data_IF_450053830406
#
_entry.id   IF_450053830406
#
_cell.length_a   1.000
_cell.length_b   1.000
_cell.length_c   1.000
_cell.angle_alpha   90.00
_cell.angle_beta   90.00
_cell.angle_gamma   90.00
#
_symmetry.space_group_name_H-M   'P 1'
#
loop_
_entity.id
_entity.type
_entity.pdbx_description
1 polymer ?
#
# COMPACT_ATOMS: atom_id res chain seq x y z
N UNK A 1 19.19 -52.71 -18.45
CA UNK A 1 19.58 -51.81 -20.03
C UNK A 1 18.20 -52.10 -20.82
N UNK A 2 18.87 -50.43 -20.91
CA UNK A 2 18.45 -48.92 -21.83
C UNK A 2 16.61 -49.55 -22.00
N UNK A 3 15.41 -48.37 -22.31
CA UNK A 3 15.77 -47.32 -22.98
C UNK A 3 14.99 -46.23 -22.32
N UNK A 4 15.73 -45.11 -21.73
CA UNK A 4 14.94 -43.53 -21.52
C UNK A 4 15.31 -42.86 -22.48
N UNK A 5 14.52 -42.36 -23.27
CA UNK A 5 14.44 -41.07 -24.44
C UNK A 5 14.97 -39.45 -23.86
N UNK A 6 15.77 -39.39 -24.14
CA UNK A 6 16.59 -37.95 -23.75
C UNK A 6 15.48 -36.55 -24.35
N UNK A 7 14.32 -36.04 -23.51
CA UNK A 7 14.32 -34.72 -24.05
C UNK A 7 14.55 -33.92 -22.87
N UNK A 8 15.85 -33.35 -23.68
CA UNK A 8 16.58 -32.21 -23.04
C UNK A 8 15.45 -30.66 -22.77
N UNK A 9 15.92 -30.69 -21.19
CA UNK A 9 15.19 -29.29 -21.23
C UNK A 9 16.40 -28.27 -21.75
N UNK A 10 15.65 -27.49 -22.38
CA UNK A 10 17.10 -26.14 -22.94
C UNK A 10 16.72 -25.68 -21.74
N UNK A 11 17.21 -25.43 -20.93
CA UNK A 11 16.96 -23.75 -20.21
C UNK A 11 16.66 -22.69 -20.93
N UNK A 12 15.90 -21.61 -20.37
CA UNK A 12 15.65 -20.42 -20.77
C UNK A 12 16.65 -19.31 -20.26
N UNK A 13 17.79 -19.35 -20.96
CA UNK A 13 18.67 -18.17 -20.68
C UNK A 13 18.30 -16.80 -21.33
N UNK A 14 18.02 -16.25 -20.16
CA UNK A 14 17.49 -14.86 -20.35
C UNK A 14 19.59 -14.26 -20.18
N UNK A 15 19.32 -13.52 -21.34
CA UNK A 15 20.41 -13.03 -21.27
C UNK A 15 20.72 -11.57 -20.13
N UNK A 16 21.57 -11.61 -19.24
CA UNK A 16 21.82 -10.67 -18.13
C UNK A 16 23.22 -9.58 -19.07
N UNK A 17 22.19 -9.38 -19.88
CA UNK A 17 22.34 -7.57 -20.38
C UNK A 17 22.63 -6.70 -19.63
N UNK A 18 24.57 -6.56 -19.01
CA UNK A 18 24.74 -5.41 -18.68
C UNK A 18 23.90 -3.91 -18.66
N UNK A 19 24.23 -2.98 -17.34
CA UNK A 19 24.00 -1.51 -16.93
C UNK A 19 23.81 -0.64 -18.23
N UNK A 20 22.49 -0.63 -18.22
CA UNK A 20 22.42 1.10 -19.11
C UNK A 20 22.40 1.78 -18.34
N UNK A 21 23.15 3.03 -18.08
CA UNK A 21 23.41 4.01 -17.82
C UNK A 21 22.32 4.88 -18.40
N UNK A 22 21.19 5.22 -17.18
CA UNK A 22 20.61 6.11 -17.26
C UNK A 22 20.76 7.60 -17.39
N UNK A 23 20.89 7.94 -19.28
CA UNK A 23 21.13 9.30 -19.34
C UNK A 23 19.64 9.99 -18.87
N UNK A 24 20.20 11.43 -18.19
CA UNK A 24 19.66 12.33 -17.88
C UNK A 24 19.21 13.21 -18.82
N UNK A 25 18.14 13.83 -19.64
CA UNK A 25 18.14 15.02 -20.07
C UNK A 25 18.76 16.18 -20.01
N UNK A 26 19.65 16.82 -20.80
CA UNK A 26 20.31 18.46 -20.11
C UNK A 26 19.34 19.03 -20.07
N UNK A 27 19.18 20.19 -18.75
CA UNK A 27 18.26 21.33 -18.88
C UNK A 27 18.89 22.39 -20.18
N UNK A 28 17.50 22.51 -20.80
CA UNK A 28 17.83 22.85 -21.81
C UNK A 28 17.53 25.02 -21.27
N UNK A 29 19.08 25.60 -21.52
CA UNK A 29 19.37 26.84 -21.48
C UNK A 29 18.92 27.76 -22.66
N UNK A 30 17.84 28.45 -22.87
CA UNK A 30 17.72 28.60 -24.06
C UNK A 30 17.77 30.56 -23.61
N UNK A 31 19.01 31.20 -23.85
CA UNK A 31 18.99 32.34 -23.59
C UNK A 31 19.03 32.76 -25.24
N UNK A 32 17.54 33.45 -25.08
CA UNK A 32 18.07 34.67 -26.47
C UNK A 32 16.54 35.79 -26.18
N UNK A 33 16.31 36.82 -26.13
CA UNK A 33 15.55 38.33 -26.07
C UNK A 33 15.04 38.55 -24.51
N UNK A 34 14.96 39.50 -24.21
CA UNK A 34 14.50 40.42 -22.98
C UNK A 34 13.33 40.59 -23.56
N UNK A 35 12.42 40.29 -22.89
CA UNK A 35 11.00 40.80 -23.03
C UNK A 35 10.46 40.29 -21.67
N UNK A 36 10.37 41.25 -20.55
CA UNK A 36 9.58 41.01 -18.82
C UNK A 36 8.29 40.73 -19.62
N UNK A 37 7.61 39.66 -20.08
CA UNK A 37 5.96 39.78 -19.73
C UNK A 37 5.84 39.51 -18.80
N UNK A 38 4.67 40.23 -18.30
CA UNK A 38 4.21 40.54 -16.46
C UNK A 38 3.97 39.40 -16.30
N UNK A 39 4.26 39.05 -14.50
CA UNK A 39 3.55 37.71 -14.36
C UNK A 39 2.20 37.15 -14.23
N UNK A 40 1.89 36.31 -15.72
CA UNK A 40 0.31 36.60 -15.52
C UNK A 40 -0.41 34.93 -14.47
N UNK A 41 -0.68 36.01 -13.02
CA UNK A 41 -1.34 34.96 -12.02
C UNK A 41 -1.69 33.81 -12.70
N UNK A 42 -1.32 32.98 -11.71
CA UNK A 42 -2.15 31.86 -12.31
C UNK A 42 -3.71 31.08 -11.63
N UNK A 43 -4.72 31.68 -12.24
CA UNK A 43 -5.26 31.30 -12.25
C UNK A 43 -5.79 30.11 -11.66
N UNK A 44 -6.23 29.46 -11.18
CA UNK A 44 -6.72 28.28 -10.99
C UNK A 44 -7.62 27.59 -12.24
N UNK A 45 -7.03 26.90 -13.25
CA UNK A 45 -7.70 26.55 -14.43
C UNK A 45 -7.97 25.22 -13.81
N UNK A 46 -8.96 25.05 -13.38
CA UNK A 46 -10.02 23.80 -13.09
C UNK A 46 -10.17 23.54 -14.88
N UNK A 47 -9.11 22.78 -15.29
CA UNK A 47 -9.69 22.09 -16.31
C UNK A 47 -10.38 20.68 -16.11
N UNK A 48 -11.73 21.00 -16.38
CA UNK A 48 -12.71 19.99 -16.09
C UNK A 48 -12.62 18.99 -16.87
N UNK A 49 -11.55 18.00 -16.74
CA UNK A 49 -11.78 16.80 -17.41
C UNK A 49 -12.90 16.13 -17.12
N UNK A 50 -13.41 15.71 -18.84
CA UNK A 50 -14.65 14.51 -18.86
C UNK A 50 -14.72 14.01 -17.70
N UNK A 51 -15.50 14.43 -16.93
CA UNK A 51 -15.99 13.09 -15.93
C UNK A 51 -16.11 11.98 -16.63
N UNK A 52 -16.49 11.45 -18.16
CA UNK A 52 -16.27 10.27 -19.05
C UNK A 52 -15.37 9.84 -18.85
N UNK A 53 -14.86 8.19 -18.30
CA UNK A 53 -13.48 7.85 -18.18
C UNK A 53 -13.17 7.60 -20.24
N UNK A 54 -12.53 8.09 -20.72
CA UNK A 54 -11.64 7.32 -21.57
C UNK A 54 -10.21 7.11 -21.60
N UNK A 55 -9.63 6.33 -22.45
CA UNK A 55 -8.37 5.31 -22.36
C UNK A 55 -7.21 6.45 -21.88
N UNK A 56 -7.02 7.74 -22.56
CA UNK A 56 -6.18 8.54 -22.23
C UNK A 56 -6.53 9.25 -20.70
N UNK A 57 -7.41 9.34 -20.23
CA UNK A 57 -7.92 10.03 -18.95
C UNK A 57 -7.48 8.34 -17.75
N UNK A 58 -8.05 7.56 -18.16
CA UNK A 58 -7.42 6.38 -17.35
C UNK A 58 -5.83 6.43 -17.24
N UNK A 59 -5.31 6.54 -18.44
CA UNK A 59 -3.56 6.21 -18.32
C UNK A 59 -3.20 7.28 -17.66
N UNK A 60 -3.64 8.93 -17.34
CA UNK A 60 -3.54 9.45 -16.68
C UNK A 60 -3.95 9.34 -15.07
N UNK A 61 -4.89 8.94 -15.04
CA UNK A 61 -5.41 8.94 -13.30
C UNK A 61 -4.89 7.27 -12.95
N UNK A 62 -4.32 6.50 -13.58
CA UNK A 62 -3.82 5.71 -13.38
C UNK A 62 -2.04 6.39 -12.81
N UNK A 63 -1.13 6.87 -13.44
CA UNK A 63 -0.13 7.42 -13.01
C UNK A 63 0.06 8.15 -11.90
N UNK A 64 -0.96 9.11 -12.03
CA UNK A 64 -1.57 9.79 -10.53
C UNK A 64 -1.61 9.33 -9.67
N UNK A 65 -2.33 8.25 -9.42
CA UNK A 65 -2.65 7.26 -8.15
C UNK A 65 -1.32 6.84 -7.85
N UNK A 66 -0.68 6.06 -9.12
CA UNK A 66 0.94 5.33 -8.97
C UNK A 66 1.56 6.11 -8.31
N UNK A 67 1.60 7.40 -8.30
CA UNK A 67 3.05 8.34 -7.90
C UNK A 67 2.63 9.11 -6.56
N UNK A 68 1.35 8.94 -5.94
CA UNK A 68 1.15 9.28 -5.24
C UNK A 68 2.08 7.56 -3.94
N UNK A 69 1.33 6.36 -4.56
CA UNK A 69 1.92 5.77 -3.58
C UNK A 69 3.64 5.59 -3.69
N UNK A 70 4.14 6.15 -4.90
CA UNK A 70 5.90 5.89 -4.92
C UNK A 70 6.29 7.07 -4.31
N UNK A 71 5.72 8.23 -4.62
CA UNK A 71 6.12 9.33 -3.36
C UNK A 71 6.20 9.43 -2.25
N UNK A 72 5.33 8.34 -1.50
CA UNK A 72 5.22 7.67 -0.10
C UNK A 72 6.17 6.92 0.29
N UNK A 73 6.19 5.66 -0.88
CA UNK A 73 7.37 5.42 -0.73
C UNK A 73 9.00 5.62 -0.79
N UNK A 74 9.51 6.37 -1.61
CA UNK A 74 10.46 7.64 -1.13
C UNK A 74 10.60 7.97 0.22
N UNK A 75 9.32 8.75 0.76
CA UNK A 75 9.36 9.10 1.66
C UNK A 75 9.90 8.31 2.65
N UNK A 76 9.15 7.16 3.09
CA UNK A 76 9.26 5.97 3.86
C UNK A 76 10.80 5.26 3.87
N UNK A 77 11.07 5.30 2.69
CA UNK A 77 12.46 4.71 2.73
C UNK A 77 13.41 5.57 3.12
N UNK A 78 13.44 7.19 2.90
CA UNK A 78 14.33 7.62 2.96
C UNK A 78 14.89 8.54 4.82
N UNK A 79 13.48 8.42 5.16
CA UNK A 79 13.24 8.61 6.42
C UNK A 79 12.96 7.66 7.37
N UNK A 80 13.01 6.59 6.94
CA UNK A 80 13.23 5.17 7.98
C UNK A 80 14.26 4.97 8.51
N UNK A 81 14.81 4.13 10.22
CA UNK A 81 15.91 3.95 10.70
C UNK A 81 16.44 2.86 10.50
N UNK A 82 15.27 1.88 10.16
CA UNK A 82 15.84 0.62 10.22
C UNK A 82 16.60 -0.21 8.81
N UNK A 83 17.24 -0.91 8.73
CA UNK A 83 17.87 -0.98 7.76
C UNK A 83 17.10 -2.41 6.81
N UNK A 84 16.14 -2.99 7.35
CA UNK A 84 15.01 -3.62 7.01
C UNK A 84 13.87 -2.65 5.89
N UNK A 85 13.63 -1.54 6.15
CA UNK A 85 12.69 -0.78 5.70
C UNK A 85 13.43 0.25 4.71
N UNK A 86 15.34 0.47 5.40
CA UNK A 86 15.96 1.38 4.76
C UNK A 86 16.38 1.37 3.41
N UNK A 87 17.05 -0.39 3.49
CA UNK A 87 18.14 -0.81 2.53
C UNK A 87 17.58 -2.02 1.73
N UNK A 88 16.71 -2.94 2.94
CA UNK A 88 16.16 -4.11 1.96
C UNK A 88 14.51 -3.78 1.43
N UNK A 89 14.07 -2.61 1.37
CA UNK A 89 13.27 -1.77 0.91
C UNK A 89 11.73 -3.08 1.17
N UNK A 90 11.74 -3.18 2.25
CA UNK A 90 10.72 -4.02 3.16
C UNK A 90 9.62 -3.54 3.54
N UNK A 91 9.30 -2.94 2.58
CA UNK A 91 7.31 -1.63 3.21
C UNK A 91 6.63 -1.92 1.36
N UNK A 92 5.40 -1.53 1.52
CA UNK A 92 4.87 -0.94 0.68
C UNK A 92 3.84 -0.13 1.00
N UNK A 93 3.74 1.19 0.15
CA UNK A 93 2.28 1.99 0.18
C UNK A 93 1.40 1.82 -0.34
N UNK A 94 0.36 2.17 -0.13
CA UNK A 94 -0.50 1.95 -1.00
C UNK A 94 -1.68 3.20 -0.80
N UNK A 95 -3.02 3.71 -2.06
CA UNK A 95 -4.08 4.30 -1.68
C UNK A 95 -5.23 4.10 -1.79
N UNK A 96 -6.75 3.89 -1.22
CA UNK A 96 -7.04 3.00 -1.31
C UNK A 96 -8.63 4.14 -1.32
N UNK A 97 -9.42 3.63 -1.91
CA UNK A 97 -10.62 4.64 -2.01
C UNK A 97 -11.42 4.51 -0.61
N UNK A 98 -12.35 5.13 -0.37
CA UNK A 98 -13.07 5.53 0.91
C UNK A 98 -14.15 4.58 1.37
N UNK A 99 -14.39 3.61 0.76
CA UNK A 99 -14.95 2.22 0.63
C UNK A 99 -13.67 1.00 1.10
N UNK A 100 -12.48 1.02 1.00
CA UNK A 100 -11.34 0.34 1.49
C UNK A 100 -10.86 -0.59 0.43
N UNK A 101 -11.41 -0.16 -1.04
CA UNK A 101 -11.04 -0.94 -2.04
C UNK A 101 -9.59 -0.21 -2.09
N UNK A 102 -8.91 -1.27 -2.64
CA UNK A 102 -7.41 -0.56 -3.17
C UNK A 102 -7.39 -0.43 -4.21
N UNK A 103 -6.61 1.15 -4.97
CA UNK A 103 -6.74 1.51 -5.94
C UNK A 103 -5.56 1.81 -6.96
N UNK A 104 -4.44 1.66 -6.01
CA UNK A 104 -2.80 1.73 -6.80
C UNK A 104 -2.20 1.25 -5.27
N UNK A 105 -1.04 0.94 -5.48
CA UNK A 105 -0.11 0.11 -4.40
C UNK A 105 1.90 0.22 -5.35
N UNK A 106 2.42 0.68 -4.68
CA UNK A 106 4.33 0.78 -4.95
C UNK A 106 4.50 -0.32 -4.61
N UNK A 107 3.87 -1.47 -5.08
CA UNK A 107 4.85 -3.07 -4.66
C UNK A 107 6.29 -3.20 -4.97
N UNK A 108 6.92 -2.93 -3.79
CA UNK A 108 7.84 -3.79 -3.60
C UNK A 108 7.76 -5.13 -2.96
N UNK A 109 6.85 -5.32 -2.09
CA UNK A 109 6.57 -7.10 -1.91
C UNK A 109 5.18 -7.61 -2.10
N UNK A 110 5.64 -9.16 -2.69
CA UNK A 110 4.24 -9.67 -3.32
C UNK A 110 3.09 -9.61 -1.79
N UNK A 111 3.43 -10.37 -0.56
CA UNK A 111 2.81 -10.92 0.75
C UNK A 111 2.02 -9.47 0.36
N UNK A 112 2.26 -8.29 0.46
CA UNK A 112 1.18 -7.08 0.84
C UNK A 112 0.13 -7.20 0.18
N UNK A 113 0.46 -7.29 -1.11
CA UNK A 113 -0.97 -7.29 -1.78
C UNK A 113 -2.37 -7.47 -1.46
N UNK A 114 -2.45 -8.67 -0.84
CA UNK A 114 -3.85 -9.19 -0.18
C UNK A 114 -4.20 -8.97 1.16
N UNK A 115 -2.80 -8.48 1.72
CA UNK A 115 -2.99 -8.49 3.10
C UNK A 115 -2.70 -6.77 3.73
N UNK A 116 -2.67 -5.91 2.38
CA UNK A 116 -2.86 -4.38 3.11
C UNK A 116 -4.46 -3.92 2.65
N UNK A 117 -5.27 -4.60 1.86
CA UNK A 117 -6.53 -4.38 2.03
C UNK A 117 -7.18 -5.13 2.92
N UNK A 118 -6.56 -6.14 3.40
CA UNK A 118 -7.70 -6.80 4.67
C UNK A 118 -7.06 -6.22 6.18
N UNK A 119 -6.19 -5.00 6.19
CA UNK A 119 -5.78 -4.39 6.93
C UNK A 119 -6.73 -2.80 7.40
N UNK A 120 -6.92 -2.83 5.94
CA UNK A 120 -7.59 -1.49 5.19
C UNK A 120 -9.05 -1.63 6.35
N UNK A 121 -9.48 -2.39 5.43
CA UNK A 121 -11.10 -3.29 6.29
C UNK A 121 -10.76 -3.29 7.55
N UNK A 122 -10.19 -3.50 8.03
CA UNK A 122 -10.20 -4.14 9.15
C UNK A 122 -10.27 -2.87 10.14
N UNK A 123 -8.95 -2.09 9.78
CA UNK A 123 -9.15 -0.86 10.23
C UNK A 123 -10.84 0.38 10.29
N UNK A 124 -11.18 0.12 9.35
CA UNK A 124 -12.82 0.80 8.82
C UNK A 124 -13.45 -0.10 9.90
N UNK A 125 -13.67 -1.41 10.00
CA UNK A 125 -14.74 -2.16 10.94
C UNK A 125 -14.90 -1.42 12.16
N UNK A 126 -13.27 -1.75 13.20
CA UNK A 126 -12.78 -1.64 14.66
C UNK A 126 -13.17 -0.29 14.61
N UNK A 127 -12.48 0.94 14.34
CA UNK A 127 -11.77 1.92 14.34
C UNK A 127 -12.72 3.33 13.92
N UNK A 128 -13.88 3.21 12.78
CA UNK A 128 -14.94 4.21 12.15
C UNK A 128 -15.51 4.24 13.78
N UNK A 129 -16.48 5.77 13.65
CA UNK A 129 -16.14 7.03 12.02
C UNK A 129 -15.03 7.40 12.90
N UNK A 130 -14.29 7.69 11.46
CA UNK A 130 -12.72 8.52 11.43
C UNK A 130 -13.16 10.28 11.22
N UNK A 131 -11.94 10.69 12.03
CA UNK A 131 -11.38 11.90 11.97
C UNK A 131 -10.34 12.52 11.21
N UNK A 132 -10.72 14.01 11.12
CA UNK A 132 -9.46 14.14 9.73
C UNK A 132 -7.94 14.06 11.11
N UNK A 133 -6.92 13.71 10.41
CA UNK A 133 -5.98 13.20 11.56
C UNK A 133 -5.93 12.05 12.29
N UNK A 134 -6.90 11.06 12.22
CA UNK A 134 -6.45 9.69 12.72
C UNK A 134 -5.38 8.95 12.05
N UNK A 135 -5.07 7.82 12.87
CA UNK A 135 -4.01 7.00 11.91
C UNK A 135 -4.42 5.97 12.86
N UNK A 136 -4.72 4.83 12.21
CA UNK A 136 -5.20 3.53 12.59
C UNK A 136 -3.56 2.28 12.34
N UNK A 137 -2.81 1.57 13.79
CA UNK A 137 -2.23 0.89 13.67
C UNK A 137 -2.93 -0.16 13.54
N UNK A 138 -2.21 -1.73 12.86
CA UNK A 138 -2.19 -3.10 13.09
C UNK A 138 -1.05 -3.83 12.92
N UNK A 139 -0.80 -5.04 13.17
CA UNK A 139 -0.04 -6.17 12.52
C UNK A 139 -0.84 -7.55 13.22
N UNK A 140 -1.93 -7.75 14.31
CA UNK A 140 -2.49 -8.72 14.41
C UNK A 140 -3.22 -9.77 12.68
N UNK A 141 -2.38 -10.67 12.79
CA UNK A 141 -2.53 -11.63 11.32
C UNK A 141 -4.40 -11.69 11.44
N UNK A 142 -4.87 -12.24 12.64
CA UNK A 142 -6.20 -12.44 12.50
C UNK A 142 -6.93 -11.32 12.28
N UNK A 143 -6.41 -9.70 12.52
CA UNK A 143 -7.33 -8.76 12.31
C UNK A 143 -6.92 -7.90 11.36
N UNK A 144 -6.06 -8.45 9.69
CA UNK A 144 -5.53 -8.02 8.57
C UNK A 144 -3.87 -7.77 8.85
N UNK A 145 -3.13 -8.07 9.57
CA UNK A 145 -2.03 -8.11 9.98
C UNK A 145 -1.30 -9.39 8.64
N UNK A 146 -0.57 -10.21 8.73
CA UNK A 146 0.07 -11.50 7.81
C UNK A 146 0.91 -11.95 8.87
N UNK A 147 1.42 -11.35 9.47
CA UNK A 147 2.74 -11.52 10.58
C UNK A 147 3.13 -10.24 11.12
N UNK A 148 3.76 -10.78 12.57
CA UNK A 148 3.79 -9.70 13.55
C UNK A 148 5.19 -8.81 13.33
N UNK A 149 6.31 -8.68 12.43
CA UNK A 149 7.10 -7.79 12.31
C UNK A 149 5.96 -6.97 11.36
N UNK A 150 5.35 -6.80 10.63
CA UNK A 150 4.84 -6.17 9.29
C UNK A 150 3.98 -5.12 10.29
N UNK A 151 4.09 -3.86 10.63
CA UNK A 151 3.39 -2.88 10.91
C UNK A 151 2.68 -2.10 10.15
N UNK A 152 1.37 -2.41 10.13
CA UNK A 152 0.39 -1.39 8.79
C UNK A 152 -0.03 0.10 9.72
N UNK A 153 0.35 0.99 9.22
CA UNK A 153 -0.71 2.23 9.42
C UNK A 153 -1.03 2.24 8.62
N UNK A 154 -3.09 3.03 8.64
CA UNK A 154 -3.48 3.27 8.25
C UNK A 154 -4.40 5.01 8.36
N UNK A 155 -4.32 5.54 7.51
CA UNK A 155 -5.03 6.81 7.99
C UNK A 155 -6.39 7.24 6.49
N UNK A 156 -7.12 8.14 7.28
CA UNK A 156 -8.32 8.40 6.40
C UNK A 156 -7.83 9.41 6.12
N UNK A 157 -8.14 9.77 4.72
CA UNK A 157 -8.42 11.44 3.74
C UNK A 157 -9.31 12.12 3.31
N UNK A 158 -9.73 12.88 3.89
CA UNK A 158 -11.20 13.55 3.83
C UNK A 158 -10.94 14.84 2.59
N UNK A 159 -11.46 14.65 1.67
CA UNK A 159 -11.78 15.76 0.42
C UNK A 159 -12.65 16.61 0.52
N UNK A 160 -12.98 18.02 0.35
CA UNK A 160 -14.02 18.63 0.38
C UNK A 160 -13.77 18.88 -1.13
N UNK A 161 -14.93 19.71 -1.92
CA UNK A 161 -15.10 20.63 -3.08
C UNK A 161 -14.38 21.68 -2.88
N UNK A 162 -13.10 22.43 -2.93
CA UNK A 162 -13.33 23.66 -2.44
C UNK A 162 -14.30 24.82 -2.96
N UNK A 163 -14.67 25.29 -1.99
CA UNK A 163 -15.88 26.45 -1.72
C UNK A 163 -15.09 27.24 -2.59
N UNK A 164 -15.96 28.21 -3.51
CA UNK A 164 -15.63 29.02 -3.85
C UNK A 164 -15.21 30.66 -3.72
N UNK A 165 -14.76 30.68 -2.68
CA UNK A 165 -13.95 31.46 -1.80
C UNK A 165 -12.41 31.05 -0.92
N UNK A 166 -12.27 29.72 -1.28
CA UNK A 166 -10.88 29.47 -0.33
C UNK A 166 -9.59 29.41 -1.01
N UNK A 167 -9.82 29.22 -2.33
CA UNK A 167 -8.60 29.62 -3.20
C UNK A 167 -8.12 30.84 -3.34
N UNK A 168 -8.67 31.71 -2.39
CA UNK A 168 -7.80 33.22 -2.38
C UNK A 168 -7.14 33.31 -1.18
N UNK A 169 -7.81 32.43 -0.21
CA UNK A 169 -6.90 32.76 1.43
C UNK A 169 -5.58 32.37 1.29
N UNK A 170 -5.89 31.10 0.78
CA UNK A 170 -4.42 30.32 0.63
C UNK A 170 -3.17 30.50 -0.08
N UNK A 171 -3.21 31.27 -0.99
CA UNK A 171 -2.06 32.09 -1.81
C UNK A 171 -1.67 33.71 -0.97
N UNK A 172 -2.22 34.09 0.06
CA UNK A 172 -1.90 35.11 0.65
C UNK A 172 -1.28 35.25 2.11
N UNK A 173 0.03 34.55 2.13
CA UNK A 173 0.32 34.39 3.90
C UNK A 173 1.68 33.02 3.53
N UNK A 174 2.39 33.39 2.34
CA UNK A 174 3.98 32.94 3.31
C UNK A 174 5.06 33.69 3.12
N UNK A 175 4.97 34.82 2.77
CA UNK A 175 6.33 36.00 2.53
C UNK A 175 5.56 37.02 2.88
N UNK A 176 5.95 37.62 4.55
CA UNK A 176 6.17 38.60 5.02
C UNK A 176 6.09 38.58 6.41
N UNK A 177 7.13 38.11 7.29
CA UNK A 177 7.23 38.62 8.44
C UNK A 177 8.67 38.72 8.88
N UNK A 178 9.30 39.91 8.76
CA UNK A 178 10.19 40.48 9.24
C UNK A 178 10.14 39.87 11.05
N UNK A 179 10.76 39.63 11.65
CA UNK A 179 11.36 39.07 12.71
C UNK A 179 11.37 40.16 13.77
N UNK A 180 9.98 40.80 14.67
CA UNK A 180 10.30 41.83 16.04
C UNK A 180 8.97 42.01 16.50
N UNK A 181 8.17 41.04 17.23
CA UNK A 181 7.07 41.34 18.10
C UNK A 181 6.65 40.09 18.90
N UNK A 182 5.97 39.93 20.29
CA UNK A 182 5.91 39.00 20.74
C UNK A 182 4.49 38.77 20.49
N UNK A 183 4.31 37.04 20.41
CA UNK A 183 3.08 36.59 20.14
C UNK A 183 1.96 36.22 21.13
N UNK A 184 0.86 36.93 20.73
CA UNK A 184 -0.67 36.65 21.51
C UNK A 184 -0.70 34.95 21.51
N UNK A 185 -1.70 34.33 22.83
CA UNK A 185 -2.15 33.07 22.30
C UNK A 185 -3.29 33.01 21.40
N UNK A 186 -3.18 32.26 20.58
CA UNK A 186 -4.46 32.14 19.69
C UNK A 186 -5.44 31.55 20.40
N UNK A 187 -6.74 31.74 21.21
CA UNK A 187 -7.73 31.35 21.31
C UNK A 187 -8.26 30.39 20.52
N UNK A 188 -8.19 29.45 21.12
CA UNK A 188 -9.34 28.48 20.02
C UNK A 188 -10.95 28.96 19.78
N UNK A 189 -11.48 29.15 19.21
CA UNK A 189 -12.92 29.00 18.65
C UNK A 189 -13.48 27.91 18.24
N UNK A 190 -14.21 27.02 19.48
CA UNK A 190 -14.91 26.07 18.50
C UNK A 190 -15.41 25.97 17.07
N UNK A 191 -14.91 25.83 16.53
CA UNK A 191 -16.01 25.29 15.19
C UNK A 191 -17.16 24.27 15.35
N UNK A 192 -18.12 24.26 15.36
CA UNK A 192 -19.18 23.12 15.11
C UNK A 192 -19.34 22.02 14.31
N UNK A 193 -19.05 20.82 15.28
CA UNK A 193 -18.64 20.12 14.25
C UNK A 193 -19.71 19.73 13.59
N UNK A 194 -19.62 18.93 12.10
CA UNK A 194 -20.57 19.29 11.01
C UNK A 194 -21.68 17.61 11.01
N UNK A 195 -22.44 18.48 10.96
CA UNK A 195 -23.99 17.16 11.05
C UNK A 195 -24.08 16.19 10.96
N UNK A 196 -23.18 15.67 10.20
CA UNK A 196 -22.82 14.06 9.63
C UNK A 196 -21.73 13.41 10.35
N UNK A 197 -21.56 12.57 10.28
CA UNK A 197 -19.78 11.84 10.47
C UNK A 197 -19.49 11.95 8.86
N UNK A 198 -18.06 12.47 8.83
CA UNK A 198 -17.53 13.04 8.29
C UNK A 198 -17.07 11.84 7.39
N UNK A 199 -17.21 11.23 5.90
CA UNK A 199 -16.54 9.71 5.18
C UNK A 199 -15.37 9.76 4.54
N UNK A 200 -13.89 9.33 4.44
CA UNK A 200 -12.87 9.40 4.28
C UNK A 200 -13.50 9.35 2.35
N UNK A 201 -12.80 10.29 1.81
CA UNK A 201 -12.79 9.89 0.23
C UNK A 201 -11.80 8.78 -0.36
N UNK A 202 -10.64 8.53 0.48
CA UNK A 202 -9.52 7.75 0.45
C UNK A 202 -9.03 7.32 1.73
N UNK A 203 -8.33 6.60 1.61
CA UNK A 203 -7.47 6.01 2.84
C UNK A 203 -5.99 5.93 1.59
N UNK A 204 -4.76 6.55 3.15
CA UNK A 204 -3.81 5.74 2.75
C UNK A 204 -3.12 5.12 4.03
N UNK A 205 -2.53 4.19 3.15
CA UNK A 205 -1.38 2.65 4.27
C UNK A 205 -0.12 2.76 4.05
N UNK A 206 0.72 2.45 4.92
CA UNK A 206 2.00 1.63 4.44
C UNK A 206 2.42 0.52 5.86
N UNK A 207 2.78 -0.48 4.86
CA UNK A 207 3.03 -1.79 5.70
C UNK A 207 4.28 -1.95 5.87
N UNK A 208 5.21 -1.83 6.92
CA UNK A 208 6.70 -1.79 6.61
C UNK A 208 7.48 -2.75 7.67
N UNK A 209 8.03 -3.61 7.39
CA UNK A 209 8.64 -4.75 8.16
C UNK A 209 9.63 -4.19 9.04
N UNK A 210 9.00 -4.37 10.89
CA UNK A 210 10.34 -3.85 11.97
C UNK A 210 11.12 -5.23 12.16
N UNK A 211 12.06 -5.06 12.46
CA UNK A 211 12.96 -6.19 12.42
C UNK A 211 12.77 -6.56 14.20
N UNK A 212 12.71 -5.88 14.92
CA UNK A 212 12.19 -6.71 15.91
C UNK A 212 11.27 -6.10 16.74
N UNK A 213 9.80 -6.88 17.33
CA UNK A 213 8.84 -6.57 17.51
C UNK A 213 8.44 -7.35 19.31
N UNK A 214 9.76 -7.41 20.03
CA UNK A 214 9.09 -8.17 21.12
C UNK A 214 9.34 -9.36 21.52
N UNK A 215 9.81 -10.31 20.33
CA UNK A 215 9.42 -11.65 19.97
C UNK A 215 10.12 -12.30 21.26
N UNK A 216 9.71 -13.58 21.51
CA UNK A 216 10.76 -14.79 22.68
C UNK A 216 12.28 -14.79 22.19
N UNK A 217 13.08 -14.47 20.85
CA UNK A 217 14.28 -14.34 20.33
C UNK A 217 14.28 -13.07 19.71
N UNK A 218 16.35 -12.52 19.41
CA UNK A 218 15.79 -10.90 18.35
C UNK A 218 15.64 -11.69 17.34
N UNK A 219 14.91 -10.79 16.29
CA UNK A 219 14.62 -11.10 15.19
C UNK A 219 13.06 -11.26 14.63
N UNK A 220 12.84 -11.68 13.36
CA UNK A 220 11.43 -11.05 12.87
C UNK A 220 10.87 -12.84 12.39
N UNK A 221 11.26 -14.09 13.12
CA UNK A 221 10.82 -15.20 12.51
C UNK A 221 11.70 -16.33 14.00
N UNK A 222 11.04 -16.24 14.99
CA UNK A 222 11.89 -16.85 16.10
C UNK A 222 11.19 -18.14 15.68
N UNK A 223 11.72 -19.91 16.17
CA UNK A 223 11.25 -20.80 16.41
C UNK A 223 10.25 -21.38 17.44
N UNK A 224 9.17 -20.70 17.41
CA UNK A 224 7.62 -20.23 18.45
C UNK A 224 7.08 -21.13 17.99
N UNK A 225 6.18 -21.88 18.73
CA UNK A 225 5.12 -22.78 19.05
C UNK A 225 3.28 -21.73 19.08
N UNK A 226 3.94 -20.62 19.83
CA UNK A 226 2.60 -19.82 19.83
C UNK A 226 3.06 -18.31 19.37
N UNK A 227 2.13 -17.19 19.20
CA UNK A 227 1.66 -16.23 18.17
C UNK A 227 2.47 -14.90 19.51
N UNK A 228 2.09 -15.59 20.88
CA UNK A 228 2.45 -14.49 21.73
C UNK A 228 4.32 -14.30 21.69
N UNK A 229 4.56 -15.66 21.36
CA UNK A 229 5.98 -16.10 21.30
C UNK A 229 6.67 -15.00 20.80
N UNK A 230 6.04 -15.25 19.32
CA UNK A 230 6.68 -14.01 18.04
C UNK A 230 6.81 -12.90 18.36
N UNK A 231 5.63 -12.07 19.42
CA UNK A 231 6.15 -10.53 19.91
C UNK A 231 4.94 -10.22 20.09
N UNK A 232 4.80 -8.72 20.28
CA UNK A 232 3.48 -7.74 20.09
C UNK A 232 2.62 -7.75 19.27
N UNK A 233 1.45 -8.65 19.92
CA UNK A 233 0.16 -7.89 18.86
C UNK A 233 -0.82 -7.04 18.88
N UNK A 234 -0.80 -6.47 17.99
CA UNK A 234 -1.02 -4.93 18.20
C UNK A 234 -2.54 -5.42 16.89
N UNK A 235 -4.16 -5.33 17.88
CA UNK A 235 -5.29 -5.10 16.86
C UNK A 235 -5.41 -3.89 16.47
N UNK A 236 -6.69 -3.73 15.56
CA UNK A 236 -6.89 -2.44 14.95
C UNK A 236 -7.45 -1.28 15.99
N UNK A 237 -6.31 -0.71 16.73
CA UNK A 237 -6.50 0.69 17.08
C UNK A 237 -6.19 2.56 16.82
N UNK A 238 -6.54 3.14 17.23
CA UNK A 238 -6.19 4.58 17.17
C UNK A 238 -5.07 4.64 17.63
N UNK A 239 -3.65 4.67 16.79
CA UNK A 239 -2.31 5.36 17.26
C UNK A 239 -2.42 7.10 17.72
N UNK A 240 -2.77 7.65 16.25
CA UNK A 240 -2.78 9.11 16.27
C UNK A 240 -4.57 9.49 16.45
N UNK A 241 -5.13 10.28 17.33
CA UNK A 241 -6.52 10.59 17.46
C UNK A 241 -6.85 11.60 16.92
N UNK A 242 -7.39 12.66 16.01
CA UNK A 242 -7.23 13.73 15.67
C UNK A 242 -6.09 14.43 15.46
N UNK A 243 -5.26 14.04 14.90
CA UNK A 243 -3.59 14.46 15.25
C UNK A 243 -2.79 14.89 16.16
N UNK A 244 -3.40 13.68 17.43
CA UNK A 244 -3.01 14.03 19.17
C UNK A 244 -2.72 12.32 19.20
N UNK A 245 -0.90 12.29 19.19
CA UNK A 245 -0.60 10.71 19.55
C UNK A 245 -0.87 10.24 20.73
N UNK A 246 -1.43 8.79 20.37
CA UNK A 246 -1.95 8.00 21.66
C UNK A 246 -0.60 7.78 22.52
N UNK A 247 0.17 8.41 23.46
CA UNK A 247 1.16 8.69 23.99
C UNK A 247 1.19 6.95 25.12
N UNK A 248 0.39 6.38 25.55
CA UNK A 248 0.00 5.41 26.05
C UNK A 248 0.47 3.89 25.16
N UNK A 249 -0.23 4.05 23.96
CA UNK A 249 -0.28 2.73 23.33
C UNK A 249 1.19 3.23 22.21
N UNK A 250 1.58 3.95 22.10
CA UNK A 250 2.88 3.98 21.93
C UNK A 250 4.57 3.78 22.37
N UNK A 251 4.26 4.13 23.60
CA UNK A 251 5.02 3.92 24.86
C UNK A 251 5.02 2.22 25.37
N UNK A 252 4.07 1.76 25.43
CA UNK A 252 3.54 0.29 25.30
C UNK A 252 4.36 -0.23 23.65
N UNK A 253 4.25 0.24 22.69
CA UNK A 253 4.85 -0.33 21.42
C UNK A 253 6.63 -0.81 21.81
N UNK A 254 7.08 0.70 21.69
CA UNK A 254 8.46 0.92 21.90
C UNK A 254 8.68 0.13 23.32
N UNK A 255 8.51 -0.02 24.51
CA UNK A 255 8.87 -0.78 25.58
C UNK A 255 8.78 -2.17 25.28
N UNK A 256 7.83 -2.90 24.50
CA UNK A 256 8.12 -4.16 24.21
C UNK A 256 8.85 -4.69 22.83
N UNK A 257 10.08 -3.49 22.44
CA UNK A 257 11.00 -3.45 21.28
C UNK A 257 12.44 -3.51 22.09
N UNK A 258 13.46 -4.57 21.60
CA UNK A 258 15.00 -4.36 21.78
C UNK A 258 15.52 -3.20 21.21
N UNK A 259 14.79 -2.52 20.14
CA UNK A 259 15.25 -1.38 19.74
C UNK A 259 14.18 -0.01 19.31
N UNK A 260 13.83 0.50 20.48
CA UNK A 260 12.89 1.21 20.82
C UNK A 260 12.96 2.64 20.44
N UNK A 261 14.28 3.11 20.19
CA UNK A 261 14.40 4.56 18.74
C UNK A 261 14.53 3.89 17.71
N UNK A 262 14.79 3.28 16.78
CA UNK A 262 14.76 2.32 15.31
C UNK A 262 13.50 2.16 15.49
N UNK A 263 12.74 1.76 16.08
CA UNK A 263 10.94 1.94 16.54
C UNK A 263 10.22 3.19 15.91
N UNK A 264 10.86 3.74 16.91
CA UNK A 264 10.07 4.82 17.03
C UNK A 264 10.60 5.78 15.51
N UNK A 265 11.60 5.58 15.31
CA UNK A 265 11.90 6.47 13.62
C UNK A 265 11.10 5.55 12.56
N UNK A 266 11.02 4.29 12.79
CA UNK A 266 10.68 3.87 11.51
C UNK A 266 8.53 4.12 11.66
N UNK A 267 8.39 3.93 12.87
CA UNK A 267 6.69 4.50 13.09
C UNK A 267 6.59 6.18 12.71
N UNK A 268 7.57 6.69 13.01
CA UNK A 268 6.83 8.70 12.33
C UNK A 268 7.74 8.29 11.17
N UNK A 269 8.53 7.37 10.36
CA UNK A 269 8.98 7.57 9.10
C UNK A 269 7.74 6.97 8.09
N UNK A 270 6.66 6.52 8.13
CA UNK A 270 5.48 5.69 7.98
C UNK A 270 4.14 7.22 7.88
N UNK A 271 4.16 7.29 9.22
CA UNK A 271 3.31 9.12 9.32
C UNK A 271 3.66 10.03 8.29
N UNK A 272 5.44 10.54 8.05
CA UNK A 272 5.47 10.79 7.47
C UNK A 272 5.41 10.71 5.90
N UNK A 273 5.16 9.38 5.52
CA UNK A 273 5.01 8.93 4.33
C UNK A 273 3.35 9.20 3.95
N UNK A 274 2.65 8.89 5.04
CA UNK A 274 1.49 9.31 5.34
C UNK A 274 0.50 10.26 5.18
N UNK A 275 1.60 11.37 5.48
CA UNK A 275 1.34 12.72 5.17
C UNK A 275 1.21 13.32 4.01
N UNK A 276 2.49 12.95 3.18
CA UNK A 276 2.58 12.98 1.64
C UNK A 276 1.45 12.47 0.84
N UNK A 277 1.06 11.42 1.50
CA UNK A 277 -0.01 10.84 0.44
C UNK A 277 -1.28 12.04 0.39
N UNK A 278 -1.61 11.84 1.54
CA UNK A 278 -2.73 12.98 2.00
C UNK A 278 -2.64 14.28 1.28
N UNK A 279 -1.34 15.25 0.85
CA UNK A 279 -1.32 16.27 0.73
C UNK A 279 -1.02 16.20 -0.95
N UNK A 280 -0.95 14.79 -1.53
CA UNK A 280 -0.92 14.49 -2.85
C UNK A 280 -1.97 13.91 -3.66
N UNK A 281 -3.43 13.70 -2.39
CA UNK A 281 -4.48 13.37 -3.01
C UNK A 281 -5.54 14.73 -2.63
N UNK A 282 -5.04 15.59 -1.77
CA UNK A 282 -5.87 16.99 -2.32
C UNK A 282 -5.20 17.99 -3.42
N UNK A 283 -3.93 17.56 -3.81
CA UNK A 283 -3.46 18.47 -4.41
C UNK A 283 -4.31 17.78 -5.66
N UNK A 284 -4.56 16.60 -5.94
CA UNK A 284 -5.39 15.88 -7.00
C UNK A 284 -6.61 16.54 -7.34
N UNK A 285 -7.60 16.08 -6.26
CA UNK A 285 -8.72 16.73 -6.11
C UNK A 285 -8.87 18.17 -5.97
N UNK A 286 -8.13 19.11 -6.05
CA UNK A 286 -8.13 20.19 -6.28
C UNK A 286 -8.35 20.63 -7.57
N UNK A 287 -6.98 20.22 -8.00
CA UNK A 287 -6.73 20.14 -9.74
C UNK A 287 -7.96 19.71 -10.33
N UNK A 288 -8.73 18.63 -10.46
CA UNK A 288 -9.36 17.79 -11.12
C UNK A 288 -10.53 17.95 -10.23
N UNK A 289 -10.95 18.19 -9.61
CA UNK A 289 -12.22 17.95 -9.16
C UNK A 289 -12.72 16.71 -8.33
N UNK A 290 -13.39 16.65 -7.17
CA UNK A 290 -13.62 15.41 -6.23
C UNK A 290 -14.42 14.05 -7.18
N UNK A 291 -15.44 14.95 -8.02
CA UNK A 291 -16.23 14.17 -8.80
C UNK A 291 -15.50 13.32 -9.99
N UNK A 292 -14.85 13.85 -10.94
CA UNK A 292 -14.11 13.48 -11.84
C UNK A 292 -12.74 12.19 -10.69
N UNK A 293 -11.85 12.95 -10.12
CA UNK A 293 -11.36 11.81 -9.76
C UNK A 293 -11.71 10.37 -9.12
N UNK A 294 -12.84 10.70 -8.58
CA UNK A 294 -13.34 9.35 -7.69
C UNK A 294 -13.93 8.99 -8.83
N UNK A 295 -14.46 9.18 -9.72
CA UNK A 295 -15.19 8.51 -11.04
C UNK A 295 -14.33 7.77 -11.71
N UNK A 296 -13.37 8.22 -11.82
CA UNK A 296 -11.80 7.66 -12.63
C UNK A 296 -11.39 6.87 -11.62
N UNK A 297 -11.19 6.87 -10.26
CA UNK A 297 -10.75 6.04 -9.68
C UNK A 297 -11.56 4.68 -9.34
N UNK A 298 -12.88 4.50 -9.48
CA UNK A 298 -13.74 3.42 -9.51
C UNK A 298 -13.33 3.11 -10.96
N UNK A 299 -13.20 3.65 -11.90
CA UNK A 299 -12.99 3.19 -13.68
C UNK A 299 -11.59 2.52 -13.88
N UNK A 300 -11.04 2.83 -12.51
CA UNK A 300 -9.59 1.70 -12.79
C UNK A 300 -9.21 0.27 -11.91
N UNK A 301 -10.18 0.64 -11.08
CA UNK A 301 -10.86 -0.98 -10.60
C UNK A 301 -11.51 -1.49 -11.20
N UNK A 302 -12.60 -1.07 -11.85
CA UNK A 302 -13.29 -1.56 -13.09
C UNK A 302 -12.47 -2.38 -14.30
N UNK A 303 -11.93 -1.47 -14.75
CA UNK A 303 -10.60 -1.95 -15.42
C UNK A 303 -9.56 -2.83 -15.10
N UNK A 304 -9.09 -3.04 -14.08
CA UNK A 304 -8.15 -3.65 -13.84
C UNK A 304 -9.42 -5.44 -13.70
N UNK A 305 -10.29 -5.31 -13.40
CA UNK A 305 -11.17 -6.59 -13.54
C UNK A 305 -11.62 -6.77 -14.41
N UNK A 306 -11.38 -6.24 -15.68
CA UNK A 306 -11.49 -6.78 -16.78
C UNK A 306 -10.35 -7.07 -17.28
N UNK A 307 -9.53 -6.54 -17.07
CA UNK A 307 -8.53 -7.11 -17.74
C UNK A 307 -8.12 -8.60 -17.15
N UNK A 308 -8.17 -8.63 -15.55
CA UNK A 308 -8.12 -10.35 -15.02
C UNK A 308 -8.63 -10.93 -15.72
N UNK A 309 -9.93 -10.78 -15.98
CA UNK A 309 -11.66 -11.70 -16.32
C UNK A 309 -10.84 -11.95 -17.92
N UNK A 310 -10.17 -10.74 -18.29
CA UNK A 310 -9.61 -11.66 -19.95
C UNK A 310 -8.23 -12.49 -19.82
N UNK A 311 -7.64 -11.54 -18.75
CA UNK A 311 -6.32 -13.11 -18.64
C UNK A 311 -6.36 -14.10 -17.98
N UNK A 312 -7.96 -14.70 -17.33
CA UNK A 312 -8.32 -15.99 -16.59
C UNK A 312 -8.48 -16.50 -18.28
N UNK A 313 -9.90 -15.58 -19.06
CA UNK A 313 -10.64 -16.68 -20.20
C UNK A 313 -9.72 -16.67 -21.19
N UNK A 314 -7.60 -16.82 -21.15
CA UNK A 314 -7.20 -17.74 -21.61
C UNK A 314 -6.70 -18.61 -21.45
N UNK A 315 -6.82 -18.85 -20.31
CA UNK A 315 -6.41 -20.29 -19.69
C UNK A 315 -7.70 -21.19 -19.62
N UNK A 316 -7.52 -22.65 -19.92
CA UNK A 316 -8.51 -23.14 -20.67
C UNK A 316 -9.25 -23.77 -19.73
N UNK A 317 -10.50 -24.32 -20.04
CA UNK A 317 -11.25 -24.61 -18.33
C UNK A 317 -10.96 -25.97 -18.12
N UNK A 318 -10.74 -26.21 -16.96
CA UNK A 318 -10.53 -27.50 -16.41
C UNK A 318 -10.00 -27.11 -14.61
N UNK A 319 -9.90 -28.38 -13.85
CA UNK A 319 -9.07 -28.46 -12.83
C UNK A 319 -8.07 -28.84 -13.20
N UNK A 320 -6.80 -27.65 -12.32
CA UNK A 320 -5.48 -27.95 -12.11
C UNK A 320 -5.25 -28.05 -10.82
N UNK A 321 -4.26 -29.39 -10.41
CA UNK A 321 -3.54 -29.44 -9.53
C UNK A 321 -2.17 -29.21 -9.34
N UNK A 322 -1.50 -28.77 -7.96
CA UNK A 322 0.00 -28.89 -8.14
C UNK A 322 -0.04 -29.24 -6.68
N UNK A 323 1.08 -29.94 -6.14
CA UNK A 323 1.42 -29.96 -4.46
C UNK A 323 2.94 -30.18 -4.69
N UNK A 324 3.34 -29.49 -3.53
CA UNK A 324 4.54 -29.51 -3.59
C UNK A 324 4.98 -29.35 -1.47
N UNK A 325 5.98 -28.70 -1.17
CA UNK A 325 6.21 -29.31 0.23
C UNK A 325 7.06 -28.00 0.93
N UNK A 326 7.02 -27.58 1.73
CA UNK A 326 7.87 -27.49 3.00
C UNK A 326 8.50 -28.21 3.50
N UNK A 327 10.54 -27.91 3.77
CA UNK A 327 11.02 -28.91 4.34
C UNK A 327 10.52 -29.68 5.77
N UNK A 328 10.41 -29.10 6.51
CA UNK A 328 9.55 -28.95 8.02
C UNK A 328 9.09 -27.95 8.66
N UNK A 329 8.24 -27.84 9.71
CA UNK A 329 7.71 -26.64 10.16
C UNK A 329 9.04 -25.75 11.54
N UNK A 330 10.74 -26.20 11.57
CA UNK A 330 11.42 -25.84 12.14
C UNK A 330 11.72 -26.57 13.30
N UNK A 331 10.93 -27.63 13.70
CA UNK A 331 10.84 -28.61 15.13
C UNK A 331 11.94 -29.59 14.85
N UNK A 332 12.58 -29.94 15.73
CA UNK A 332 13.12 -30.99 16.01
C UNK A 332 12.30 -32.16 15.40
N UNK A 333 13.25 -33.34 14.24
CA UNK A 333 12.11 -34.72 13.69
C UNK A 333 10.81 -34.36 13.47
N UNK A 334 10.71 -33.11 12.79
CA UNK A 334 9.22 -33.01 11.72
C UNK A 334 9.35 -33.36 10.48
N UNK A 335 7.98 -33.17 10.22
CA UNK A 335 8.16 -34.03 8.77
C UNK A 335 7.78 -32.86 7.98
N UNK A 336 7.95 -32.89 6.73
CA UNK A 336 8.19 -32.30 5.85
C UNK A 336 6.05 -31.85 5.52
N UNK A 337 5.74 -30.70 5.19
CA UNK A 337 4.17 -29.55 5.41
C UNK A 337 4.22 -29.41 4.04
N UNK A 338 2.77 -30.71 3.61
CA UNK A 338 2.62 -30.59 2.02
C UNK A 338 1.71 -29.09 2.00
N UNK A 339 1.87 -28.69 0.73
CA UNK A 339 1.33 -27.52 0.17
C UNK A 339 0.60 -27.88 -0.73
N UNK A 340 -0.33 -27.50 -0.94
CA UNK A 340 -1.86 -28.00 -2.22
C UNK A 340 -2.76 -27.12 -2.92
N UNK A 341 -2.11 -26.55 -3.75
CA UNK A 341 -3.60 -25.44 -4.53
C UNK A 341 -4.06 -26.41 -5.52
N UNK A 342 -5.69 -26.41 -5.86
CA UNK A 342 -6.24 -27.33 -6.72
C UNK A 342 -7.03 -25.50 -7.24
N UNK A 343 -6.55 -25.36 -8.63
CA UNK A 343 -7.04 -24.37 -9.57
C UNK A 343 -8.62 -24.84 -9.85
N UNK A 344 -9.56 -24.33 -10.38
CA UNK A 344 -10.61 -24.67 -11.46
C UNK A 344 -11.05 -23.43 -11.78
N UNK A 345 -10.65 -23.24 -13.46
CA UNK A 345 -11.25 -22.24 -14.61
C UNK A 345 -12.28 -22.23 -15.29
N UNK A 346 -13.13 -21.48 -15.03
CA UNK A 346 -14.45 -21.56 -16.09
C UNK A 346 -14.80 -19.95 -16.47
N UNK A 347 -14.50 -20.17 -17.67
CA UNK A 347 -14.58 -19.21 -18.64
C UNK A 347 -13.57 -17.97 -18.07
N UNK A 348 -14.47 -16.89 -17.36
CA UNK A 348 -13.86 -15.45 -16.47
C UNK A 348 -13.52 -15.58 -14.92
N UNK A 349 -13.35 -16.89 -14.41
CA UNK A 349 -13.72 -16.72 -13.66
C UNK A 349 -12.84 -18.10 -13.04
N UNK A 350 -11.94 -18.08 -11.80
CA UNK A 350 -10.82 -18.98 -11.60
C UNK A 350 -11.22 -19.20 -9.59
N UNK A 351 -11.00 -20.36 -9.57
CA UNK A 351 -11.32 -20.36 -7.83
C UNK A 351 -10.13 -21.23 -7.70
N UNK A 352 -9.28 -21.12 -6.78
CA UNK A 352 -8.52 -21.37 -5.97
C UNK A 352 -8.87 -22.27 -4.56
N UNK A 353 -8.27 -23.71 -4.18
CA UNK A 353 -8.39 -24.10 -3.41
C UNK A 353 -7.30 -24.76 -2.34
N UNK A 354 -7.37 -24.85 -1.35
CA UNK A 354 -6.20 -24.66 -0.61
C UNK A 354 -6.21 -25.75 0.09
N UNK A 355 -8.06 -26.60 0.62
CA UNK A 355 -8.43 -27.76 1.29
C UNK A 355 -7.31 -28.89 1.46
N UNK A 356 -6.37 -29.15 0.11
CA UNK A 356 -5.46 -30.40 -0.20
C UNK A 356 -4.44 -29.95 0.86
N UNK A 357 -3.70 -28.75 1.18
CA UNK A 357 -2.79 -28.43 2.40
C UNK A 357 -2.67 -28.93 3.89
N UNK A 358 -1.57 -29.15 3.94
CA UNK A 358 -1.79 -29.81 6.21
C UNK A 358 -2.51 -28.71 6.56
N UNK A 359 -2.86 -29.67 7.73
CA UNK A 359 -3.33 -28.53 9.25
C UNK A 359 -2.50 -27.72 9.09
N UNK A 360 -2.34 -26.99 10.20
CA UNK A 360 -1.92 -26.09 11.05
C UNK A 360 -0.95 -26.64 11.55
N UNK A 361 0.45 -26.13 11.68
CA UNK A 361 1.70 -27.20 12.26
C UNK A 361 1.99 -26.40 13.68
N UNK A 362 2.93 -27.12 14.74
CA UNK A 362 2.91 -26.62 15.75
C UNK A 362 4.26 -25.42 15.75
N UNK A 363 4.97 -25.19 14.63
CA UNK A 363 6.03 -24.42 14.34
C UNK A 363 5.71 -23.36 14.05
N UNK A 364 6.08 -22.43 13.34
CA UNK A 364 5.83 -20.59 13.46
C UNK A 364 4.88 -20.88 11.64
N UNK A 365 5.58 -21.89 10.95
CA UNK A 365 5.31 -21.56 9.50
C UNK A 365 3.72 -21.86 9.15
N UNK A 366 2.85 -21.02 9.94
CA UNK A 366 1.42 -21.10 9.68
C UNK A 366 0.97 -19.75 8.80
N UNK A 367 -0.11 -19.78 7.95
CA UNK A 367 0.06 -18.94 7.00
C UNK A 367 -1.78 -18.56 7.36
N UNK A 368 -2.35 -17.08 7.65
CA UNK A 368 -3.60 -16.24 7.49
C UNK A 368 -4.01 -16.68 6.37
N UNK A 369 -5.49 -16.39 5.87
CA UNK A 369 -5.79 -16.00 4.58
C UNK A 369 -5.14 -14.98 3.81
N UNK A 370 -5.26 -13.92 3.98
CA UNK A 370 -3.86 -13.10 3.60
C UNK A 370 -2.98 -12.87 2.71
N UNK A 371 -2.47 -14.31 3.55
CA UNK A 371 -1.29 -14.37 2.68
C UNK A 371 -1.25 -15.37 1.54
N UNK A 372 -2.38 -16.01 1.86
CA UNK A 372 -2.67 -17.30 0.71
C UNK A 372 -3.14 -16.32 -0.63
N UNK A 373 -3.80 -15.76 -0.56
CA UNK A 373 -4.63 -13.88 -1.28
C UNK A 373 -4.02 -13.36 -1.76
N UNK A 374 -2.15 -13.11 -1.13
CA UNK A 374 -1.19 -12.52 -1.89
C UNK A 374 -0.84 -13.14 -2.74
N UNK A 375 -0.71 -14.70 -2.28
CA UNK A 375 0.18 -15.49 -3.25
C UNK A 375 -0.28 -15.83 -4.65
N UNK A 376 -1.50 -15.78 -4.09
CA UNK A 376 -2.68 -15.98 -5.67
C UNK A 376 -2.73 -14.75 -6.32
N UNK A 377 -2.73 -13.47 -5.92
CA UNK A 377 -2.80 -12.68 -6.20
C UNK A 377 -1.64 -11.96 -7.38
N UNK A 378 -0.63 -12.41 -6.55
CA UNK A 378 0.56 -12.43 -6.85
C UNK A 378 1.23 -13.37 -8.39
N UNK A 379 0.42 -14.51 -8.09
CA UNK A 379 0.87 -15.80 -9.32
C UNK A 379 -0.18 -15.10 -10.18
N UNK A 380 -1.30 -14.69 -10.27
CA UNK A 380 -2.86 -14.00 -11.38
C UNK A 380 -1.87 -13.00 -12.28
N UNK A 381 -0.98 -12.59 -11.26
CA UNK A 381 -0.48 -10.64 -12.15
C UNK A 381 0.62 -12.00 -13.04
N UNK A 382 1.16 -12.39 -12.73
CA UNK A 382 2.31 -13.17 -13.51
C UNK A 382 1.65 -13.45 -14.56
N UNK A 383 0.76 -14.70 -14.49
CA UNK A 383 -0.56 -15.59 -15.64
C UNK A 383 -0.53 -14.22 -16.41
N UNK A 384 -1.09 -12.87 -15.81
CA UNK A 384 -1.78 -12.05 -16.45
C UNK A 384 -1.13 -11.13 -17.40
N UNK A 385 0.48 -11.34 -16.94
CA UNK A 385 1.71 -10.66 -17.97
C UNK A 385 1.84 -11.40 -18.50
N UNK A 386 2.14 -12.88 -19.01
CA UNK A 386 2.60 -13.40 -19.43
C UNK A 386 1.37 -13.47 -21.03
N UNK A 387 -0.18 -13.84 -20.35
CA UNK A 387 -0.67 -13.61 -20.95
C UNK A 387 -1.33 -12.38 -22.10
N UNK A 388 -1.53 -11.71 -21.76
CA UNK A 388 -1.64 -10.43 -22.20
C UNK A 388 -0.62 -9.16 -22.79
N UNK A 389 0.83 -10.06 -22.10
CA UNK A 389 1.76 -8.82 -22.73
C UNK A 389 1.63 -7.45 -22.39
N UNK A 390 1.20 -7.45 -21.02
CA UNK A 390 0.84 -6.16 -20.38
C UNK A 390 0.65 -6.31 -18.92
N UNK A 391 1.14 -5.41 -18.36
CA UNK A 391 0.93 -5.56 -17.35
C UNK A 391 -0.11 -4.94 -15.84
N UNK A 392 -0.95 -6.05 -16.04
CA UNK A 392 -1.94 -5.93 -14.91
C UNK A 392 -2.15 -4.40 -13.84
N UNK A 393 -2.79 -3.23 -13.54
CA UNK A 393 -2.89 -2.91 -12.59
C UNK A 393 -3.42 -3.14 -11.27
N UNK A 394 -2.34 -3.69 -10.23
CA UNK A 394 -2.53 -3.82 -9.20
C UNK A 394 -3.33 -3.24 -8.11
N UNK A 395 -4.51 -3.24 -8.66
CA UNK A 395 -5.72 -2.70 -7.29
C UNK A 395 -7.09 -3.81 -6.95
N UNK A 396 -7.86 -3.35 -6.43
CA UNK A 396 -8.74 -4.02 -6.23
C UNK A 396 -9.15 -5.04 -7.26
N UNK A 397 -9.54 -4.97 -8.44
CA UNK A 397 -10.16 -5.31 -9.63
C UNK A 397 -9.18 -7.24 -10.24
N UNK A 398 -8.20 -6.65 -9.31
CA UNK A 398 -7.02 -7.85 -9.24
C UNK A 398 -7.59 -9.14 -8.59
N UNK A 399 -8.37 -8.90 -7.56
CA UNK A 399 -9.22 -10.00 -6.80
C UNK A 399 -10.41 -10.28 -7.33
#
# INVERSE_FOLDING_TARGET
MSHQKNLLWKPLRIPCSQSAPFFYPPLYRNQAKGEILPFRENRPIINSMSTQPTAATLSIYRHLFGSVAEEMGVTLERAAYSPNIKERLDFSCAVFLGDGRMLAQAAHIPVHLGAMPASVQAAIRECAPFRPGDVVIVNDPYQGGNHLPDITLVSPVFVSTPSRGETARNNAGFFDRDHTAPSRPYASSPHPSPPHPLTPSFFVASRAHHADIGGMAPGSMPLSTEIYQEGIIIPPLKLVDAGQRNEAVWRLILRNARTPEERNGDLNAQLAAHAIGEQRLREIVSRYGRTSVLTHAKALIDYAKKMTEAAISQIPDGRYTFRDYLDDDGRPNSKPVPIQAAITVRGRRMTVDFSGTSAAVAGNLNAVPAIAQSAVAYCVRCAALALLQTDLPMNEGAF
#
